data_IF_071318612743
#
_entry.id   IF_071318612743
#
_cell.length_a   1.000
_cell.length_b   1.000
_cell.length_c   1.000
_cell.angle_alpha   90.00
_cell.angle_beta   90.00
_cell.angle_gamma   90.00
#
_symmetry.space_group_name_H-M   'P 1'
#
loop_
_entity.id
_entity.type
_entity.pdbx_description
1 polymer ?
#
# COMPACT_ATOMS: atom_id res chain seq x y z
N UNK A 1 -11.53 -9.91 13.30
CA UNK A 1 -11.24 -8.52 12.98
C UNK A 1 -10.60 -8.19 12.01
N UNK A 2 -11.30 -7.53 10.89
CA UNK A 2 -10.80 -7.63 9.34
C UNK A 2 -9.13 -6.72 9.47
N UNK A 3 -7.93 -7.44 9.15
CA UNK A 3 -7.10 -6.66 9.22
C UNK A 3 -6.39 -6.59 7.90
N UNK A 4 -7.45 -6.81 6.85
CA UNK A 4 -7.06 -6.33 4.92
C UNK A 4 -7.96 -4.99 4.79
N UNK A 5 -7.61 -3.69 4.98
CA UNK A 5 -8.21 -2.43 4.72
C UNK A 5 -7.98 -1.36 5.23
N UNK A 6 -6.99 -0.53 5.33
CA UNK A 6 -7.25 0.74 5.66
C UNK A 6 -7.68 1.63 4.66
N UNK A 7 -8.50 1.04 3.77
CA UNK A 7 -9.38 1.37 2.85
C UNK A 7 -10.50 2.14 3.46
N UNK A 8 -10.61 3.46 3.10
CA UNK A 8 -11.78 4.07 3.62
C UNK A 8 -13.06 4.21 2.05
N UNK A 9 -13.49 3.72 2.11
CA UNK A 9 -15.12 3.69 1.40
C UNK A 9 -15.60 4.91 1.61
N UNK A 10 -15.42 6.29 0.44
CA UNK A 10 -16.43 7.17 0.52
C UNK A 10 -16.90 7.76 -0.80
N UNK A 11 -17.84 8.13 -0.97
CA UNK A 11 -18.28 8.51 -2.66
C UNK A 11 -17.85 9.56 -2.96
N UNK A 12 -16.66 9.63 -3.47
CA UNK A 12 -16.32 10.96 -4.36
C UNK A 12 -15.52 10.41 -5.84
N UNK A 13 -15.87 11.74 -6.67
CA UNK A 13 -15.22 11.57 -7.67
C UNK A 13 -14.25 10.73 -8.30
N UNK A 14 -13.01 11.33 -6.95
CA UNK A 14 -11.88 10.78 -6.83
C UNK A 14 -11.74 8.97 -6.68
N UNK A 15 -12.75 8.41 -6.21
CA UNK A 15 -13.00 7.28 -6.06
C UNK A 15 -14.03 6.43 -6.76
N UNK A 16 -14.40 7.08 -7.98
CA UNK A 16 -14.95 6.69 -9.30
C UNK A 16 -13.62 6.92 -10.35
N UNK A 17 -12.93 7.34 -10.47
CA UNK A 17 -11.63 6.74 -11.15
C UNK A 17 -11.05 5.45 -11.31
N UNK A 18 -10.64 5.44 -12.47
CA UNK A 18 -9.85 3.75 -12.56
C UNK A 18 -8.36 3.96 -11.85
N UNK A 19 -7.82 2.94 -10.74
CA UNK A 19 -7.07 3.12 -10.28
C UNK A 19 -5.58 3.17 -11.23
N UNK A 20 -5.44 2.95 -12.59
CA UNK A 20 -4.18 2.77 -13.38
C UNK A 20 -3.91 4.39 -13.28
N UNK A 21 -4.77 5.17 -14.20
CA UNK A 21 -4.26 6.42 -14.41
C UNK A 21 -4.26 7.46 -13.18
N UNK A 22 -5.12 6.89 -12.24
CA UNK A 22 -4.76 7.86 -10.56
C UNK A 22 -3.68 7.47 -10.21
N UNK A 23 -2.71 6.51 -10.05
CA UNK A 23 -1.67 6.08 -10.02
C UNK A 23 -0.11 6.82 -10.72
N UNK A 24 -0.75 6.70 -12.18
CA UNK A 24 0.42 7.48 -12.87
C UNK A 24 0.29 9.01 -12.63
N UNK A 25 -0.97 9.58 -12.51
CA UNK A 25 -0.72 11.00 -12.41
C UNK A 25 -0.74 11.75 -10.58
N UNK A 26 -0.54 10.41 -9.99
CA UNK A 26 -0.29 10.87 -8.52
C UNK A 26 1.03 10.76 -8.30
N UNK A 27 1.70 9.72 -9.23
CA UNK A 27 3.17 9.47 -9.57
C UNK A 27 4.13 10.34 -10.50
N UNK A 28 3.52 11.36 -11.55
CA UNK A 28 3.66 12.28 -11.69
C UNK A 28 3.45 13.60 -11.18
N UNK A 29 2.44 14.18 -10.29
CA UNK A 29 2.40 15.24 -9.59
C UNK A 29 3.40 15.14 -8.45
N UNK A 30 3.56 14.07 -8.24
CA UNK A 30 4.23 13.64 -6.90
C UNK A 30 5.94 14.23 -7.27
N UNK A 31 6.67 13.92 -8.65
CA UNK A 31 7.85 14.27 -9.51
C UNK A 31 7.70 15.81 -9.85
N UNK A 32 6.75 16.42 -10.37
CA UNK A 32 6.34 17.66 -10.86
C UNK A 32 6.50 18.32 -9.47
N UNK A 33 5.80 18.31 -8.92
CA UNK A 33 6.03 19.33 -7.21
C UNK A 33 7.21 19.40 -6.84
N UNK A 34 8.24 17.66 -6.32
CA UNK A 34 9.45 17.53 -5.91
C UNK A 34 10.62 18.63 -7.32
N UNK A 35 10.12 18.30 -8.23
CA UNK A 35 11.54 19.29 -9.06
C UNK A 35 11.01 20.86 -9.03
N UNK A 36 9.62 20.67 -9.03
CA UNK A 36 9.30 22.22 -9.15
C UNK A 36 9.67 23.15 -7.57
N UNK A 37 9.44 22.79 -6.54
CA UNK A 37 9.96 22.84 -5.07
C UNK A 37 11.42 22.91 -5.34
N UNK A 38 11.59 24.22 -5.32
CA UNK A 38 13.47 24.47 -5.63
C UNK A 38 13.60 25.71 -4.04
N UNK A 39 12.40 26.51 -4.09
CA UNK A 39 12.58 27.75 -3.54
C UNK A 39 11.93 27.59 -2.01
N UNK A 40 11.80 28.18 -0.75
CA UNK A 40 11.53 27.74 0.49
C UNK A 40 9.91 28.05 0.24
N UNK A 41 9.37 28.66 -0.17
CA UNK A 41 8.20 30.04 -0.38
C UNK A 41 7.65 29.01 -1.24
N UNK A 42 8.00 28.10 -1.96
CA UNK A 42 6.98 26.82 -3.17
C UNK A 42 6.22 25.78 -1.95
N UNK A 43 6.80 25.90 -0.89
CA UNK A 43 6.38 24.38 -0.19
C UNK A 43 4.92 24.80 0.56
N UNK A 44 4.71 25.98 0.80
CA UNK A 44 3.02 26.32 1.12
C UNK A 44 2.02 26.29 0.03
N UNK A 45 2.52 26.55 -1.33
CA UNK A 45 1.83 26.46 -2.81
C UNK A 45 1.79 24.71 -2.97
N UNK A 46 2.56 24.03 -2.89
CA UNK A 46 2.21 22.91 -3.44
C UNK A 46 1.83 21.63 -1.61
N UNK A 47 1.57 22.62 -0.72
CA UNK A 47 1.00 21.84 0.48
C UNK A 47 -0.42 22.11 0.51
N UNK A 48 -1.12 23.78 0.06
CA UNK A 48 -2.06 24.09 -0.52
C UNK A 48 -2.79 23.22 -1.86
N UNK A 49 -2.11 23.04 -2.51
CA UNK A 49 -2.52 21.74 -3.68
C UNK A 49 -2.96 20.64 -3.34
N UNK A 50 -2.43 20.12 -2.21
CA UNK A 50 -2.85 18.45 -1.52
C UNK A 50 -3.29 18.76 -0.85
N UNK A 51 -3.65 20.00 0.24
CA UNK A 51 -4.74 20.23 1.12
C UNK A 51 -6.47 20.28 0.20
N UNK A 52 -6.37 20.94 -0.85
CA UNK A 52 -7.23 21.16 -2.00
C UNK A 52 -7.65 19.64 -2.69
N UNK A 53 -6.89 18.56 -3.24
CA UNK A 53 -6.99 17.18 -3.26
C UNK A 53 -7.71 16.36 -1.78
N UNK A 54 -6.98 16.88 -1.03
CA UNK A 54 -7.83 16.14 -0.18
C UNK A 54 -9.23 16.25 0.66
N UNK A 55 -9.35 17.94 0.00
CA UNK A 55 -10.52 18.19 0.23
C UNK A 55 -11.78 17.78 -0.53
N UNK A 56 -11.04 17.79 -2.20
CA UNK A 56 -12.35 17.06 -3.13
C UNK A 56 -12.33 15.84 -3.27
N UNK A 57 -11.74 15.09 -2.44
CA UNK A 57 -11.42 13.65 -2.14
C UNK A 57 -12.38 13.33 -0.53
N UNK A 58 -13.10 14.58 -0.45
CA UNK A 58 -13.84 14.03 1.27
C UNK A 58 -13.46 13.52 2.20
N UNK A 59 -12.21 13.26 2.34
CA UNK A 59 -11.31 12.49 3.42
C UNK A 59 -11.53 13.09 4.67
N UNK A 60 -11.94 12.30 5.86
CA UNK A 60 -11.81 12.97 7.40
C UNK A 60 -10.50 13.43 7.48
N UNK A 61 -10.25 14.15 8.16
CA UNK A 61 -8.63 14.51 8.06
C UNK A 61 -8.08 13.64 9.75
N UNK A 62 -8.38 12.65 10.24
CA UNK A 62 -8.16 12.00 11.31
C UNK A 62 -7.19 10.94 10.98
N UNK A 63 -7.75 9.97 9.89
CA UNK A 63 -7.38 8.92 9.46
C UNK A 63 -5.68 9.64 8.76
N UNK A 64 -6.06 10.63 7.84
CA UNK A 64 -4.76 11.43 7.33
C UNK A 64 -3.53 11.47 8.70
N UNK A 65 -3.26 12.00 9.62
CA UNK A 65 -3.44 12.92 10.72
C UNK A 65 -2.42 11.84 10.99
N UNK A 66 -3.64 10.75 11.31
CA UNK A 66 -2.69 9.04 11.72
C UNK A 66 -1.29 8.85 11.02
N UNK A 67 -2.07 8.60 10.06
CA UNK A 67 -0.95 8.43 9.18
C UNK A 67 0.54 9.52 9.17
N UNK A 68 0.32 10.42 9.16
CA UNK A 68 1.26 11.51 9.18
C UNK A 68 1.87 11.84 10.61
N UNK A 69 1.43 11.14 11.66
CA UNK A 69 2.03 11.36 12.86
C UNK A 69 3.20 10.49 13.19
N UNK A 70 3.77 9.68 13.17
CA UNK A 70 4.97 8.85 12.84
C UNK A 70 5.89 9.43 11.49
N UNK A 71 5.28 10.31 10.89
CA UNK A 71 6.57 11.09 9.81
C UNK A 71 6.73 11.85 10.67
N UNK A 72 5.87 12.78 11.08
CA UNK A 72 6.34 14.22 11.78
C UNK A 72 7.67 14.07 12.35
N UNK A 73 7.50 12.74 13.02
CA UNK A 73 9.08 12.66 13.96
C UNK A 73 10.66 12.46 13.07
N UNK A 74 9.98 11.71 12.41
CA UNK A 74 11.02 11.71 11.28
C UNK A 74 11.54 12.76 10.43
N UNK A 75 10.30 13.81 10.24
CA UNK A 75 10.63 15.12 9.72
C UNK A 75 11.23 15.82 10.62
N UNK A 76 10.74 15.83 11.67
CA UNK A 76 11.58 17.04 12.66
C UNK A 76 13.39 16.62 13.07
N UNK A 77 13.41 15.11 12.91
CA UNK A 77 15.14 14.73 12.51
C UNK A 77 15.89 15.32 11.45
N UNK A 78 15.35 14.96 10.07
CA UNK A 78 15.45 15.50 9.24
C UNK A 78 15.91 17.13 9.11
N UNK A 79 14.89 17.64 9.50
CA UNK A 79 14.76 19.19 9.55
C UNK A 79 16.13 20.13 10.36
N UNK A 80 16.56 19.39 11.03
CA UNK A 80 16.83 19.71 12.02
C UNK A 80 18.75 19.41 12.05
N UNK A 81 18.87 18.06 11.45
CA UNK A 81 20.05 17.50 10.51
C UNK A 81 20.18 18.99 9.27
N UNK A 82 19.15 19.36 8.27
CA UNK A 82 19.50 20.01 7.29
C UNK A 82 19.92 21.22 8.09
N UNK A 83 19.46 22.04 8.46
CA UNK A 83 19.42 23.13 9.23
C UNK A 83 20.86 22.98 9.74
N UNK A 84 21.71 21.69 10.47
CA UNK A 84 23.03 22.33 10.80
C UNK A 84 23.80 22.09 9.96
N UNK A 85 23.38 21.40 8.43
CA UNK A 85 24.56 21.19 8.04
C UNK A 85 24.14 22.29 6.44
N UNK A 86 23.19 22.58 6.18
CA UNK A 86 22.86 22.84 4.78
C UNK A 86 21.77 24.30 4.97
N UNK A 87 21.40 24.77 5.93
CA UNK A 87 20.68 25.93 6.38
C UNK A 87 19.15 25.66 6.41
N UNK A 88 18.69 26.61 7.29
CA UNK A 88 17.33 26.57 6.82
C UNK A 88 16.63 26.34 5.68
N UNK A 89 16.71 27.28 4.75
CA UNK A 89 15.56 26.84 3.33
C UNK A 89 16.17 25.58 2.89
N UNK A 90 17.22 25.13 2.83
CA UNK A 90 17.35 23.80 2.57
C UNK A 90 16.33 22.90 3.57
N UNK A 91 16.25 22.69 4.70
CA UNK A 91 15.69 22.18 5.72
C UNK A 91 13.99 22.11 5.30
N UNK A 92 13.45 23.24 5.25
CA UNK A 92 12.30 23.44 4.58
C UNK A 92 12.07 23.13 3.30
N UNK A 93 12.64 23.25 2.52
CA UNK A 93 12.26 22.55 1.24
C UNK A 93 12.10 20.99 1.07
N UNK A 94 13.43 20.52 1.83
CA UNK A 94 13.58 18.86 1.63
C UNK A 94 12.64 18.33 2.87
N UNK A 95 12.16 19.17 3.87
CA UNK A 95 11.11 18.18 4.78
C UNK A 95 10.09 18.68 4.41
N UNK A 96 9.49 19.92 3.19
CA UNK A 96 8.63 19.89 2.62
C UNK A 96 7.69 19.25 1.43
N UNK A 97 8.74 18.50 0.70
CA UNK A 97 9.09 17.49 -0.11
C UNK A 97 8.67 16.27 0.23
N UNK A 98 9.27 16.18 1.34
CA UNK A 98 9.02 14.68 1.42
C UNK A 98 7.17 14.55 2.46
N UNK A 99 6.73 15.45 3.30
CA UNK A 99 5.66 15.51 3.72
C UNK A 99 4.26 15.78 1.95
N UNK A 100 4.61 16.46 1.40
CA UNK A 100 3.99 16.48 0.10
C UNK A 100 4.15 15.27 -0.57
N UNK A 101 4.81 14.52 -1.09
CA UNK A 101 5.15 13.45 -1.39
C UNK A 101 4.44 12.41 -0.75
N UNK A 102 4.75 12.36 0.72
CA UNK A 102 3.54 11.11 1.79
C UNK A 102 2.30 11.41 2.14
N UNK A 103 2.10 12.98 1.67
CA UNK A 103 0.61 13.06 1.87
C UNK A 103 0.17 12.85 0.59
N UNK A 104 0.66 12.75 -0.61
CA UNK A 104 0.06 12.63 -1.86
C UNK A 104 0.16 10.90 -1.89
N UNK A 105 0.72 10.35 -1.75
CA UNK A 105 0.91 8.70 -1.38
C UNK A 105 -0.05 8.11 -0.68
N UNK A 106 -0.26 8.92 0.38
CA UNK A 106 -1.92 8.51 1.70
C UNK A 106 -3.04 8.45 0.49
N UNK A 107 -2.76 9.72 0.49
CA UNK A 107 -4.21 10.07 -0.53
C UNK A 107 -4.57 8.90 -1.21
N UNK A 108 -3.83 8.05 -2.28
CA UNK A 108 -3.93 7.22 -3.03
C UNK A 108 -4.59 5.93 -2.31
N UNK A 109 -3.37 5.56 -1.11
CA UNK A 109 -3.68 4.68 -0.28
C UNK A 109 -5.21 4.86 0.35
N UNK A 110 -5.61 5.60 0.73
CA UNK A 110 -6.84 5.99 1.39
C UNK A 110 -7.90 5.90 0.00
N UNK A 111 -7.83 5.99 -0.83
CA UNK A 111 -8.89 6.14 -1.74
C UNK A 111 -8.71 5.13 -2.64
N UNK A 112 -8.29 4.24 -2.86
CA UNK A 112 -7.65 2.91 -3.80
C UNK A 112 -8.09 1.85 -2.99
N UNK A 113 -8.80 0.82 -3.66
CA UNK A 113 -8.77 -0.37 -3.13
C UNK A 113 -7.30 -1.22 -3.84
N UNK A 114 -7.17 -2.28 -2.50
CA UNK A 114 -5.98 -3.22 -3.30
C UNK A 114 -6.22 -3.84 -3.89
N UNK A 115 -7.53 -4.60 -4.40
CA UNK A 115 -8.12 -4.96 -5.85
C UNK A 115 -8.53 -4.21 -6.87
N UNK A 116 -8.75 -3.00 -6.92
CA UNK A 116 -8.47 -2.13 -8.21
C UNK A 116 -6.99 -1.73 -8.35
N UNK A 117 -6.07 -1.80 -7.70
CA UNK A 117 -4.31 -1.55 -7.52
C UNK A 117 -4.02 -2.76 -8.48
N UNK A 118 -4.32 -4.20 -7.98
CA UNK A 118 -3.87 -4.85 -8.66
C UNK A 118 -4.49 -5.40 -10.09
N UNK A 119 -5.95 -4.97 -10.59
CA UNK A 119 -6.29 -4.98 -11.94
C UNK A 119 -5.40 -3.80 -12.87
N UNK A 120 -5.07 -2.47 -11.89
CA UNK A 120 -4.51 -1.82 -12.46
C UNK A 120 -3.06 -2.22 -12.99
N UNK A 121 -2.44 -2.77 -12.14
CA UNK A 121 -1.03 -3.32 -12.08
C UNK A 121 -1.18 -4.49 -13.31
N UNK A 122 -2.24 -5.65 -13.75
CA UNK A 122 -2.51 -6.11 -14.76
C UNK A 122 -3.47 -5.82 -15.87
N UNK A 123 -3.68 -4.79 -15.66
CA UNK A 123 -3.22 -3.76 -17.47
C UNK A 123 -2.28 -3.21 -18.04
N UNK A 124 -1.48 -2.66 -16.54
CA UNK A 124 -0.39 -2.13 -17.30
C UNK A 124 0.33 -3.29 -17.79
N UNK A 125 0.41 -4.92 -17.51
CA UNK A 125 1.30 -5.73 -17.85
C UNK A 125 1.07 -6.21 -19.53
N UNK A 126 -0.25 -5.66 -19.62
CA UNK A 126 -0.84 -5.95 -21.50
C UNK A 126 0.07 -5.89 -22.42
N UNK A 127 0.58 -4.63 -22.42
CA UNK A 127 1.88 -4.29 -23.39
C UNK A 127 2.89 -5.31 -23.56
N UNK A 128 3.26 -6.02 -22.33
CA UNK A 128 4.17 -6.87 -22.33
C UNK A 128 3.67 -8.35 -23.12
N UNK A 129 2.55 -8.72 -23.47
CA UNK A 129 1.99 -9.82 -24.33
C UNK A 129 3.26 -10.19 -25.14
N UNK A 130 3.96 -8.93 -26.01
CA UNK A 130 4.88 -8.80 -27.24
C UNK A 130 5.53 -9.46 -26.60
N UNK A 131 6.16 -9.49 -25.04
CA UNK A 131 7.52 -10.19 -24.60
C UNK A 131 7.63 -11.89 -24.47
N UNK A 132 6.39 -12.51 -24.40
CA UNK A 132 6.00 -13.47 -23.84
C UNK A 132 5.09 -13.60 -22.95
N UNK A 133 4.67 -12.44 -22.10
CA UNK A 133 4.03 -11.97 -20.36
C UNK A 133 2.81 -12.85 -20.98
N UNK A 134 2.05 -13.67 -20.09
CA UNK A 134 0.67 -13.54 -20.16
C UNK A 134 0.23 -13.05 -19.02
N UNK A 135 -0.45 -11.83 -19.39
CA UNK A 135 -1.47 -10.77 -18.18
C UNK A 135 -2.29 -11.61 -17.07
N UNK A 136 -3.05 -12.73 -18.19
CA UNK A 136 -3.84 -13.35 -17.43
C UNK A 136 -3.58 -14.54 -16.51
N UNK A 137 -2.18 -15.13 -16.86
CA UNK A 137 -2.12 -15.79 -15.44
C UNK A 137 -1.27 -14.83 -14.11
N UNK A 138 -0.47 -13.78 -14.31
CA UNK A 138 -0.18 -13.05 -13.37
C UNK A 138 -1.80 -12.62 -12.70
N UNK A 139 -2.55 -12.30 -13.35
CA UNK A 139 -3.41 -11.76 -12.41
C UNK A 139 -4.03 -12.59 -11.71
N UNK A 140 -4.07 -13.60 -12.23
CA UNK A 140 -4.46 -15.18 -11.54
C UNK A 140 -3.96 -15.01 -10.69
N UNK A 141 -2.51 -15.19 -10.60
CA UNK A 141 -1.46 -15.38 -9.33
C UNK A 141 -1.28 -14.38 -8.58
N UNK A 142 -2.10 -13.02 -8.44
CA UNK A 142 -1.93 -11.65 -7.81
C UNK A 142 -3.12 -11.88 -7.15
N UNK A 143 -4.40 -12.75 -7.63
CA UNK A 143 -5.44 -12.38 -6.77
C UNK A 143 -5.45 -13.33 -5.67
N UNK A 144 -4.70 -14.98 -6.41
CA UNK A 144 -4.52 -15.76 -5.32
C UNK A 144 -3.79 -15.59 -4.33
N UNK A 145 -2.22 -14.74 -4.46
CA UNK A 145 -1.83 -14.23 -3.54
C UNK A 145 -2.43 -13.53 -2.47
N UNK A 146 -3.28 -12.45 -3.08
CA UNK A 146 -3.83 -11.69 -2.15
C UNK A 146 -4.94 -11.85 -0.96
N UNK A 147 -5.88 -13.41 -2.28
CA UNK A 147 -6.23 -14.25 -0.91
C UNK A 147 -5.80 -15.21 0.22
N UNK A 148 -4.32 -15.57 -0.29
CA UNK A 148 -4.03 -16.21 0.41
C UNK A 148 -3.31 -15.63 1.69
N UNK A 149 -3.02 -14.21 1.67
CA UNK A 149 -2.71 -13.83 3.13
C UNK A 149 -3.79 -13.53 4.30
N UNK A 150 -5.60 -13.76 3.61
CA UNK A 150 -6.01 -13.52 4.92
C UNK A 150 -6.30 -15.32 5.47
N UNK A 151 -5.98 -16.23 4.66
CA UNK A 151 -6.36 -17.15 4.99
C UNK A 151 -5.11 -17.84 5.85
N UNK A 152 -4.13 -17.68 5.42
CA UNK A 152 -2.91 -18.07 6.37
C UNK A 152 -3.11 -17.18 7.44
N UNK A 153 -3.28 -15.86 7.74
CA UNK A 153 -4.08 -15.34 8.98
C UNK A 153 -4.70 -16.27 9.64
N UNK A 154 -5.73 -17.13 9.63
CA UNK A 154 -6.40 -17.69 9.64
C UNK A 154 -5.88 -18.81 10.34
N UNK A 155 -4.87 -19.70 9.42
CA UNK A 155 -3.80 -20.85 10.15
C UNK A 155 -3.45 -19.84 11.19
N UNK A 156 -2.89 -19.17 11.13
CA UNK A 156 -1.60 -18.94 12.29
C UNK A 156 -2.35 -18.47 13.52
N UNK A 157 -3.81 -17.91 13.76
CA UNK A 157 -4.56 -18.04 14.70
C UNK A 157 -4.91 -18.65 14.98
N UNK A 158 -5.35 -19.56 14.48
CA UNK A 158 -6.00 -21.25 14.94
C UNK A 158 -4.75 -22.01 15.77
N UNK A 159 -3.71 -22.09 15.34
CA UNK A 159 -2.70 -22.41 15.69
C UNK A 159 -2.32 -22.01 16.32
N UNK A 160 -2.42 -20.72 16.86
CA UNK A 160 -1.64 -19.70 17.81
C UNK A 160 -2.88 -20.16 19.47
N UNK A 161 -3.92 -20.30 19.27
CA UNK A 161 -4.69 -20.81 19.95
C UNK A 161 -4.78 -22.07 20.22
N UNK A 162 -4.70 -23.21 19.78
CA UNK A 162 -4.21 -24.30 20.08
C UNK A 162 -3.18 -24.60 20.62
N UNK A 163 -1.93 -23.76 20.53
CA UNK A 163 -0.57 -23.58 21.41
C UNK A 163 -0.81 -22.97 22.44
N UNK A 164 -1.72 -22.23 22.56
CA UNK A 164 -2.17 -21.37 24.08
C UNK A 164 -2.98 -22.61 24.96
N UNK A 165 -3.81 -23.68 24.38
CA UNK A 165 -4.56 -24.43 24.79
C UNK A 165 -3.80 -26.17 25.48
N UNK A 166 -2.44 -25.65 24.79
CA UNK A 166 -1.49 -26.52 25.37
C UNK A 166 -0.74 -26.21 26.10
N UNK A 167 -0.93 -25.11 26.37
CA UNK A 167 0.09 -24.66 27.85
C UNK A 167 1.66 -24.21 27.00
N UNK A 168 2.06 -24.39 25.65
CA UNK A 168 2.71 -24.30 24.96
C UNK A 168 3.09 -22.88 24.77
N UNK A 169 4.00 -22.36 25.92
CA UNK A 169 4.91 -21.02 26.09
C UNK A 169 5.61 -20.28 24.85
N UNK A 170 6.15 -18.89 24.49
CA UNK A 170 6.54 -19.02 23.13
C UNK A 170 7.89 -19.48 22.61
N UNK A 171 7.16 -20.82 22.24
CA UNK A 171 8.10 -21.71 21.11
C UNK A 171 7.99 -21.17 19.66
N UNK A 172 9.10 -20.92 19.14
CA UNK A 172 8.33 -20.43 17.75
C UNK A 172 8.68 -21.99 16.96
N UNK A 173 9.28 -22.78 16.75
CA UNK A 173 8.93 -24.26 16.76
C UNK A 173 7.73 -24.79 16.32
N UNK A 174 7.13 -24.74 17.73
CA UNK A 174 5.36 -24.92 17.97
C UNK A 174 4.47 -24.44 17.43
N UNK A 175 5.27 -22.75 16.64
CA UNK A 175 3.91 -22.61 15.64
C UNK A 175 4.85 -22.40 14.32
N UNK A 176 5.79 -22.41 13.83
CA UNK A 176 6.27 -22.84 12.29
C UNK A 176 5.94 -23.92 12.37
N UNK A 177 6.02 -25.07 12.34
CA UNK A 177 6.35 -26.04 11.64
C UNK A 177 4.02 -26.21 11.52
N UNK A 178 3.82 -26.34 12.21
CA UNK A 178 1.95 -26.38 11.65
C UNK A 178 1.48 -25.42 10.69
N UNK A 179 2.32 -24.05 10.94
CA UNK A 179 1.31 -23.06 10.04
C UNK A 179 2.47 -23.41 8.70
N UNK A 180 3.52 -23.89 9.09
CA UNK A 180 4.00 -24.15 7.22
C UNK A 180 2.92 -25.53 6.66
N UNK A 181 2.89 -26.78 7.36
CA UNK A 181 1.99 -28.03 7.20
C UNK A 181 1.03 -27.12 6.83
N UNK A 182 0.08 -26.59 7.55
CA UNK A 182 -1.42 -26.23 7.21
C UNK A 182 -1.05 -25.21 6.00
N UNK A 183 -0.03 -24.20 5.54
CA UNK A 183 -0.16 -23.51 4.40
C UNK A 183 0.26 -24.50 3.19
N UNK A 184 0.92 -25.95 3.32
CA UNK A 184 1.35 -26.27 2.14
C UNK A 184 -0.22 -27.45 1.12
N UNK A 185 -0.58 -27.84 2.68
CA UNK A 185 -1.75 -28.30 2.54
C UNK A 185 -2.75 -27.64 1.50
N UNK A 186 -2.88 -26.34 2.19
CA UNK A 186 -3.47 -25.31 1.67
C UNK A 186 -3.38 -25.01 0.01
N UNK A 187 -2.07 -24.86 0.14
CA UNK A 187 -1.42 -24.44 -1.47
C UNK A 187 -1.88 -25.93 -2.17
N UNK A 188 -1.54 -27.01 -1.65
CA UNK A 188 -1.89 -28.64 -2.35
C UNK A 188 -3.50 -28.44 -3.14
N UNK A 189 -4.26 -28.01 -1.86
CA UNK A 189 -6.15 -28.31 -2.33
C UNK A 189 -6.36 -27.05 -3.11
N UNK A 190 -5.89 -25.71 -2.86
CA UNK A 190 -6.33 -24.39 -4.19
C UNK A 190 -5.27 -25.07 -5.66
N UNK A 191 -4.27 -25.93 -5.49
CA UNK A 191 -3.75 -26.42 -6.94
C UNK A 191 -4.70 -27.28 -7.68
N UNK A 192 -5.15 -28.35 -6.73
CA UNK A 192 -5.87 -29.72 -7.15
C UNK A 192 -7.64 -28.83 -7.96
N UNK A 193 -7.86 -27.62 -6.96
CA UNK A 193 -8.93 -27.25 -7.41
C UNK A 193 -8.99 -26.28 -9.00
N UNK A 194 -7.17 -25.71 -8.84
CA UNK A 194 -7.44 -25.00 -10.19
C UNK A 194 -7.39 -26.16 -11.62
N UNK A 195 -6.57 -26.99 -11.33
CA UNK A 195 -6.22 -27.99 -12.19
C UNK A 195 -7.57 -28.60 -12.61
N UNK A 196 -8.69 -28.89 -11.63
CA UNK A 196 -10.01 -29.01 -12.06
C UNK A 196 -11.01 -27.97 -12.35
N UNK A 197 -10.57 -26.91 -12.75
CA UNK A 197 -11.08 -26.15 -13.51
C UNK A 197 -10.13 -25.86 -14.56
N UNK A 198 -9.66 -26.40 -15.34
CA UNK A 198 -9.01 -26.30 -16.37
C UNK A 198 -7.76 -25.13 -16.35
N UNK A 199 -7.27 -24.53 -15.51
CA UNK A 199 -6.44 -23.28 -15.48
C UNK A 199 -4.85 -23.81 -15.65
N UNK A 200 -4.27 -25.39 -16.10
CA UNK A 200 -3.26 -25.44 -16.28
C UNK A 200 -2.52 -25.60 -17.27
N UNK A 201 -3.59 -24.89 -18.53
CA UNK A 201 -2.97 -25.16 -19.58
C UNK A 201 -2.09 -23.98 -19.95
#
# INVERSE_FOLDING_TARGET
MSTLGLYHRAASPLHRAPAGPKLLVTAVLIVALTVWMRQPWQVPVAGAVVLGLYLLARIPPRPALRQLRPLLWMLVVIAAFQVLLAGWERAVVVSGQLLVAVALAALVTLTTRVSDMLDAIVAGLGPFRRVGVDPERVGLVLVMTVRAVPMLGGIVAQVTEARKARGLGFSLRALAVPVVVGALLTAEAMGEALVARGLDD
#
